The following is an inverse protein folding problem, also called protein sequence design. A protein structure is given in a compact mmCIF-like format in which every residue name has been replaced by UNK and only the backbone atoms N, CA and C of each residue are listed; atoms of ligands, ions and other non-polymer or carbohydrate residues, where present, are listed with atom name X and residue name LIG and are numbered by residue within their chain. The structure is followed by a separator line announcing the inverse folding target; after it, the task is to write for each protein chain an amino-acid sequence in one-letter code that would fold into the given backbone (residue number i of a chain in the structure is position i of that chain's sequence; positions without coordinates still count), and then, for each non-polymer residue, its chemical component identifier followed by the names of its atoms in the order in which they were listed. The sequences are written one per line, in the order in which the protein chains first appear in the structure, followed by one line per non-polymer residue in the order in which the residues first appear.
data_IF_931298839723
#
_entry.id   IF_931298839723
#
_cell.length_a   1.000
_cell.length_b   1.000
_cell.length_c   1.000
_cell.angle_alpha   90.00
_cell.angle_beta   90.00
_cell.angle_gamma   90.00
#
_symmetry.space_group_name_H-M   'P 1'
#
loop_
_entity.id
_entity.type
_entity.pdbx_description
1 polymer ?
#
# COMPACT_ATOMS: atom_id res chain seq x y z
N UNK A 1 0.98 6.24 27.91
CA UNK A 1 1.35 5.36 27.07
C UNK A 1 2.94 4.70 26.90
N UNK A 2 2.79 3.77 26.41
CA UNK A 2 4.29 3.17 26.72
C UNK A 2 5.19 3.34 25.66
N UNK A 3 6.62 3.68 26.10
CA UNK A 3 7.44 4.72 25.11
C UNK A 3 7.34 3.53 23.77
N UNK A 4 7.34 2.34 23.63
CA UNK A 4 7.78 0.94 22.78
C UNK A 4 6.43 1.22 21.85
N UNK A 5 5.37 1.75 21.77
CA UNK A 5 4.23 2.44 20.91
C UNK A 5 4.49 3.16 19.68
N UNK A 6 6.06 4.10 20.05
CA UNK A 6 6.23 5.40 19.39
C UNK A 6 7.68 4.50 18.54
N UNK A 7 8.50 3.09 19.39
CA UNK A 7 9.19 2.11 18.80
C UNK A 7 8.66 1.24 17.23
N UNK A 8 7.51 1.05 17.57
CA UNK A 8 6.33 -0.07 16.73
C UNK A 8 6.09 0.49 15.59
N UNK A 9 5.38 2.48 15.80
CA UNK A 9 5.18 2.90 14.77
C UNK A 9 6.26 3.65 13.94
N UNK A 10 7.73 3.51 14.11
CA UNK A 10 8.19 4.00 13.65
C UNK A 10 8.95 2.96 13.17
N UNK A 11 8.74 1.63 13.55
CA UNK A 11 8.90 0.84 12.74
C UNK A 11 8.06 0.17 11.16
N UNK A 12 6.63 0.50 11.47
CA UNK A 12 5.58 0.75 10.63
C UNK A 12 5.74 1.69 9.52
N UNK A 13 6.18 2.99 9.89
CA UNK A 13 6.74 3.93 9.51
C UNK A 13 7.56 3.60 8.23
N UNK A 14 8.99 3.20 8.81
CA UNK A 14 9.84 2.95 7.89
C UNK A 14 9.63 1.65 6.75
N UNK A 15 8.67 0.90 7.28
CA UNK A 15 8.82 -0.29 6.04
C UNK A 15 7.75 0.44 4.77
N UNK A 16 6.75 1.04 5.65
CA UNK A 16 5.75 2.20 4.35
C UNK A 16 6.21 3.14 3.64
N UNK A 17 7.53 3.51 4.14
CA UNK A 17 8.50 4.60 3.89
C UNK A 17 9.50 3.74 2.30
N UNK A 18 9.87 2.54 2.51
CA UNK A 18 10.61 1.94 1.89
C UNK A 18 10.11 1.19 0.74
N UNK A 19 8.35 1.29 0.79
CA UNK A 19 7.35 0.42 -0.31
C UNK A 19 7.14 1.21 -1.71
N UNK A 20 7.20 2.62 -1.67
CA UNK A 20 7.33 3.30 -3.05
C UNK A 20 8.14 4.74 -3.07
N UNK A 21 9.49 3.84 -2.72
CA UNK A 21 10.98 4.54 -2.77
C UNK A 21 10.83 4.84 -4.57
N UNK A 22 10.92 3.85 -5.20
CA UNK A 22 11.46 3.70 -6.21
C UNK A 22 10.56 4.76 -6.90
N UNK A 23 9.00 4.60 -7.13
CA UNK A 23 8.24 5.63 -8.20
C UNK A 23 8.48 6.44 -8.85
N UNK A 24 8.65 7.87 -7.99
CA UNK A 24 9.36 9.10 -8.47
C UNK A 24 10.77 8.86 -9.23
N UNK A 25 11.53 8.03 -8.41
CA UNK A 25 13.06 7.77 -9.38
C UNK A 25 12.96 6.42 -10.62
N UNK A 26 11.86 6.33 -11.23
CA UNK A 26 12.16 5.17 -11.88
C UNK A 26 12.61 5.30 -13.34
N UNK A 27 12.44 6.84 -13.55
CA UNK A 27 12.90 6.97 -15.12
C UNK A 27 14.34 6.74 -15.03
N UNK A 28 15.56 7.58 -13.73
CA UNK A 28 16.25 7.11 -13.70
C UNK A 28 17.08 6.03 -13.34
N UNK A 29 16.37 5.23 -13.07
CA UNK A 29 16.70 3.42 -12.74
C UNK A 29 16.39 3.12 -14.09
N UNK A 30 15.39 3.26 -15.04
CA UNK A 30 15.19 2.91 -16.07
C UNK A 30 16.58 3.08 -17.58
N UNK A 31 17.12 4.62 -17.26
CA UNK A 31 17.73 5.09 -17.81
C UNK A 31 19.36 4.44 -17.10
N UNK A 32 19.77 4.19 -16.29
CA UNK A 32 20.47 3.84 -15.67
C UNK A 32 21.36 2.22 -15.92
N UNK A 33 19.98 1.68 -16.20
CA UNK A 33 20.10 0.10 -16.72
C UNK A 33 20.03 -0.47 -18.21
N UNK A 34 19.45 0.91 -19.07
CA UNK A 34 18.94 0.53 -20.25
C UNK A 34 17.83 0.15 -20.64
N UNK A 35 16.72 0.42 -19.60
CA UNK A 35 15.66 -0.60 -19.57
C UNK A 35 14.61 -0.05 -19.95
N UNK A 36 13.64 -0.80 -20.34
CA UNK A 36 12.30 0.54 -20.80
C UNK A 36 11.38 0.65 -18.95
N UNK A 37 10.69 1.84 -19.16
CA UNK A 37 10.15 2.54 -17.99
C UNK A 37 9.11 0.94 -17.45
N UNK A 38 8.54 0.05 -18.43
CA UNK A 38 7.34 -0.85 -18.08
C UNK A 38 8.26 -2.15 -17.32
N UNK A 39 9.65 -2.16 -17.88
CA UNK A 39 10.25 -3.17 -17.18
C UNK A 39 10.82 -2.87 -15.95
N UNK A 40 11.32 -1.69 -16.03
CA UNK A 40 11.64 -0.86 -14.65
C UNK A 40 10.22 -0.87 -13.51
N UNK A 41 9.01 -0.33 -13.98
CA UNK A 41 7.83 -0.51 -13.20
C UNK A 41 7.72 -2.04 -12.43
N UNK A 42 8.72 -3.19 -13.12
CA UNK A 42 8.44 -4.30 -12.58
C UNK A 42 8.96 -4.50 -11.08
N UNK A 43 10.37 -3.37 -11.06
CA UNK A 43 10.68 -3.36 -9.60
C UNK A 43 9.46 -2.93 -8.26
N UNK A 44 8.22 -2.27 -8.44
CA UNK A 44 7.23 -2.09 -8.22
C UNK A 44 5.98 -3.46 -7.39
N UNK A 45 5.98 -3.92 -8.95
CA UNK A 45 4.95 -5.28 -9.36
C UNK A 45 6.20 -6.14 -7.95
N UNK A 46 7.26 -6.49 -8.72
CA UNK A 46 7.88 -7.39 -7.71
C UNK A 46 7.91 -7.08 -6.04
N UNK A 47 8.18 -6.18 -5.63
CA UNK A 47 7.95 -5.55 -4.46
C UNK A 47 6.32 -5.58 -3.67
N UNK A 48 5.43 -5.51 -4.67
CA UNK A 48 4.13 -5.50 -3.99
C UNK A 48 3.24 -7.50 -4.23
N UNK A 49 3.96 -7.71 -5.28
CA UNK A 49 3.41 -9.18 -5.16
C UNK A 49 4.20 -9.58 -4.03
N UNK A 50 5.50 -10.10 -3.49
CA UNK A 50 5.85 -10.62 -2.19
C UNK A 50 5.46 -9.68 -1.03
N UNK A 51 4.89 -9.41 -1.21
CA UNK A 51 4.19 -8.13 0.15
C UNK A 51 3.56 -8.71 0.33
N UNK A 52 2.92 -9.13 -0.50
CA UNK A 52 1.00 -9.67 -0.49
C UNK A 52 0.95 -11.09 0.06
N UNK A 53 2.20 -12.05 -0.70
CA UNK A 53 1.78 -13.45 -0.66
C UNK A 53 2.50 -13.36 0.98
N UNK A 54 3.49 -12.68 1.23
CA UNK A 54 4.26 -13.13 2.96
C UNK A 54 3.42 -12.96 3.98
N UNK A 55 2.10 -12.14 3.81
CA UNK A 55 1.70 -11.37 5.22
C UNK A 55 1.22 -12.66 5.68
N UNK A 56 0.41 -13.21 5.31
CA UNK A 56 -0.46 -14.85 6.18
C UNK A 56 0.77 -15.25 6.75
N UNK A 57 1.69 -15.82 5.81
CA UNK A 57 3.09 -16.35 6.69
C UNK A 57 3.80 -15.82 7.86
N UNK A 58 3.81 -14.77 7.41
CA UNK A 58 4.73 -14.11 8.34
C UNK A 58 4.06 -13.24 10.04
N UNK A 59 2.50 -13.48 9.48
CA UNK A 59 1.46 -13.43 10.49
C UNK A 59 1.19 -14.60 11.26
N UNK A 60 1.65 -15.56 10.74
CA UNK A 60 1.27 -16.86 11.61
C UNK A 60 2.80 -17.31 12.05
N UNK A 61 4.25 -17.15 11.35
CA UNK A 61 5.25 -16.98 11.96
C UNK A 61 5.49 -16.30 13.09
N UNK A 62 5.19 -15.34 13.48
CA UNK A 62 5.25 -14.63 14.47
C UNK A 62 4.80 -14.83 15.88
N UNK A 63 3.94 -15.39 16.11
CA UNK A 63 3.55 -16.29 17.17
C UNK A 63 4.57 -17.36 17.57
N UNK A 64 5.39 -17.98 16.56
CA UNK A 64 5.77 -19.14 16.38
C UNK A 64 7.22 -19.00 16.69
N UNK A 65 7.90 -17.60 16.27
CA UNK A 65 9.11 -17.60 16.57
C UNK A 65 9.76 -16.62 17.49
N UNK A 66 8.47 -16.04 17.67
CA UNK A 66 8.21 -14.40 18.99
C UNK A 66 8.15 -12.92 17.51
N UNK A 67 7.28 -11.99 18.34
CA UNK A 67 7.00 -11.25 17.56
C UNK A 67 8.16 -10.17 17.23
N UNK A 68 8.97 -9.93 18.26
CA UNK A 68 9.63 -9.14 18.20
C UNK A 68 10.94 -9.19 17.34
N UNK A 69 11.47 -10.50 18.00
CA UNK A 69 12.54 -10.88 16.84
C UNK A 69 12.24 -11.00 15.46
N UNK A 70 11.16 -11.29 14.93
CA UNK A 70 10.51 -11.73 14.00
C UNK A 70 10.36 -10.21 13.05
N UNK A 71 9.84 -9.05 13.63
CA UNK A 71 10.06 -7.55 13.34
C UNK A 71 11.52 -7.43 13.17
N UNK A 72 12.50 -7.66 13.98
CA UNK A 72 13.98 -7.19 13.98
C UNK A 72 14.32 -7.99 12.68
N UNK A 73 14.11 -9.61 12.50
CA UNK A 73 15.11 -9.46 11.26
C UNK A 73 14.11 -9.37 10.11
N UNK A 74 12.89 -9.01 10.07
CA UNK A 74 12.48 -8.33 9.22
C UNK A 74 12.53 -6.88 8.48
N UNK A 75 12.66 -6.26 9.47
CA UNK A 75 13.72 -5.19 9.76
C UNK A 75 14.98 -5.29 9.16
N UNK A 76 15.73 -5.73 9.26
CA UNK A 76 17.26 -6.09 9.01
C UNK A 76 17.36 -6.69 7.58
N UNK A 77 16.65 -7.74 7.28
CA UNK A 77 16.29 -7.94 5.47
C UNK A 77 16.08 -6.60 4.83
N UNK A 78 15.40 -5.88 4.89
CA UNK A 78 14.63 -4.62 4.57
C UNK A 78 16.11 -3.78 4.64
N UNK A 79 16.13 -3.34 5.18
CA UNK A 79 17.21 -2.53 5.65
C UNK A 79 18.42 -3.15 4.36
N UNK A 80 19.01 -4.46 4.77
CA UNK A 80 19.66 -5.18 3.86
C UNK A 80 19.84 -5.19 2.05
N UNK A 81 18.18 -5.71 2.17
CA UNK A 81 17.60 -5.18 0.90
C UNK A 81 17.78 -3.84 0.11
N UNK A 82 17.64 -2.38 0.76
CA UNK A 82 17.67 -1.30 0.56
C UNK A 82 19.01 -0.95 0.20
N UNK A 83 19.76 -1.08 1.42
CA UNK A 83 21.84 -1.27 0.95
C UNK A 83 22.14 -2.04 0.10
N UNK A 84 22.25 -3.33 -0.49
CA UNK A 84 21.95 -3.83 -1.65
C UNK A 84 21.68 -3.12 -3.01
N UNK A 85 20.33 -2.66 -2.80
CA UNK A 85 20.00 -2.26 -4.28
C UNK A 85 20.31 -1.04 -4.35
N UNK A 86 20.76 -0.16 -3.88
CA UNK A 86 21.89 0.55 -3.49
C UNK A 86 22.88 0.89 -4.22
N UNK A 87 23.88 -0.93 -4.15
CA UNK A 87 25.13 -0.90 -4.82
C UNK A 87 25.31 -1.88 -5.46
N UNK A 88 23.79 -1.96 -6.02
CA UNK A 88 23.96 -2.74 -7.19
C UNK A 88 23.75 -2.05 -8.62
N UNK A 89 24.64 -2.98 -9.81
CA UNK A 89 25.26 -2.35 -10.84
C UNK A 89 24.34 -2.95 -12.06
N UNK A 90 23.26 -4.01 -11.74
CA UNK A 90 22.61 -5.11 -12.33
C UNK A 90 21.37 -4.73 -11.89
N UNK A 91 20.47 -5.07 -12.96
CA UNK A 91 19.06 -5.15 -13.10
C UNK A 91 18.56 -6.15 -12.54
N UNK A 92 18.97 -7.48 -12.88
CA UNK A 92 18.51 -8.42 -12.50
C UNK A 92 18.61 -8.69 -10.61
N UNK A 93 19.61 -8.18 -10.35
CA UNK A 93 20.46 -7.67 -8.78
C UNK A 93 19.51 -7.07 -8.35
N UNK A 94 19.22 -5.62 -8.75
CA UNK A 94 17.96 -4.86 -8.06
C UNK A 94 16.89 -5.37 -8.02
N UNK A 95 16.43 -6.34 -8.83
CA UNK A 95 14.98 -6.81 -8.72
C UNK A 95 14.65 -7.53 -7.65
N UNK A 96 15.90 -8.50 -7.78
CA UNK A 96 16.15 -9.57 -6.19
C UNK A 96 15.86 -8.89 -5.15
N UNK A 97 16.84 -7.98 -4.88
CA UNK A 97 16.46 -6.94 -3.86
C UNK A 97 15.47 -6.14 -3.51
N UNK A 98 14.76 -6.11 -4.20
CA UNK A 98 12.86 -5.19 -4.59
C UNK A 98 12.41 -7.14 -3.85
N UNK A 99 12.22 -8.11 -3.74
CA UNK A 99 11.66 -9.61 -4.25
C UNK A 99 11.98 -9.20 -2.18
N UNK A 100 13.17 -9.34 -2.06
CA UNK A 100 13.61 -9.56 -0.50
C UNK A 100 12.88 -8.30 0.14
N UNK A 101 13.07 -7.31 -0.43
CA UNK A 101 12.21 -6.14 0.42
C UNK A 101 10.78 -6.15 0.49
N UNK A 102 9.98 -6.59 -0.49
CA UNK A 102 8.69 -6.84 -0.33
C UNK A 102 8.33 -8.04 0.59
N UNK A 103 8.96 -9.00 0.70
CA UNK A 103 9.21 -10.34 1.87
C UNK A 103 9.19 -9.78 3.39
N UNK A 104 10.12 -8.78 3.38
CA UNK A 104 10.53 -7.81 4.56
C UNK A 104 9.58 -7.14 4.79
N UNK A 105 8.84 -6.22 4.20
CA UNK A 105 8.26 -5.26 4.82
C UNK A 105 6.84 -5.80 4.87
N UNK A 106 6.70 -6.77 4.37
CA UNK A 106 5.23 -7.58 4.54
C UNK A 106 4.95 -7.99 5.80
N UNK A 107 5.84 -8.99 6.35
CA UNK A 107 5.55 -9.20 7.67
C UNK A 107 5.50 -7.90 8.48
N UNK A 108 6.38 -7.05 8.62
CA UNK A 108 6.36 -5.87 9.25
C UNK A 108 5.07 -5.05 9.88
N UNK A 109 3.72 -4.99 9.11
CA UNK A 109 2.49 -4.38 9.46
C UNK A 109 1.93 -5.47 10.38
N UNK A 110 1.88 -6.37 10.31
CA UNK A 110 0.99 -7.99 11.04
C UNK A 110 1.18 -8.11 12.11
N UNK A 111 2.75 -8.10 12.06
CA UNK A 111 4.04 -8.16 13.25
C UNK A 111 3.60 -7.33 14.31
N UNK A 112 3.63 -5.82 14.10
CA UNK A 112 3.38 -4.85 14.78
C UNK A 112 1.82 -5.02 15.37
N UNK A 113 0.87 -5.02 14.38
CA UNK A 113 -0.76 -4.87 15.09
C UNK A 113 -0.58 -5.88 16.26
N UNK A 114 0.09 -7.51 15.79
CA UNK A 114 0.46 -8.36 17.16
C UNK A 114 0.63 -8.02 18.05
N UNK A 115 2.53 -7.51 18.12
CA UNK A 115 2.48 -6.27 19.39
C UNK A 115 2.56 -5.34 20.12
N UNK A 116 1.49 -4.72 19.42
CA UNK A 116 0.56 -3.67 20.04
C UNK A 116 -0.54 -3.79 20.74
N UNK A 117 -1.08 -5.77 20.24
CA UNK A 117 -2.03 -6.31 21.48
C UNK A 117 -1.49 -7.25 22.07
N UNK A 118 -0.44 -7.33 22.37
CA UNK A 118 0.95 -7.61 23.34
C UNK A 118 1.13 -6.79 24.59
N UNK A 119 1.27 -5.75 24.17
CA UNK A 119 1.49 -4.65 25.49
C UNK A 119 1.15 -3.57 25.52
N UNK A 120 -0.70 -3.49 25.46
CA UNK A 120 -1.40 -2.61 25.49
C UNK A 120 -2.93 -3.51 26.44
N UNK A 121 -3.37 -2.95 27.17
CA UNK A 121 -4.79 -3.30 27.63
C UNK A 121 -5.36 -3.25 26.35
N UNK A 122 -6.69 -3.75 27.03
CA UNK A 122 -7.76 -4.19 25.90
C UNK A 122 -8.36 -3.13 25.67
N UNK A 123 -8.86 -1.34 26.95
CA UNK A 123 -9.34 -0.54 26.44
C UNK A 123 -8.39 0.65 26.12
N UNK A 124 -7.50 0.35 25.60
CA UNK A 124 -6.10 1.32 25.31
C UNK A 124 -5.34 0.91 23.89
N UNK A 125 -6.09 -0.52 23.16
CA UNK A 125 -5.68 -1.27 21.85
C UNK A 125 -6.42 -0.48 21.16
N UNK A 126 -6.95 0.25 20.91
CA UNK A 126 -7.85 0.64 19.77
C UNK A 126 -7.11 2.43 19.49
N UNK A 127 -6.51 3.29 20.11
CA UNK A 127 -5.60 3.72 20.29
C UNK A 127 -4.48 3.92 19.87
N UNK A 128 -3.99 2.59 20.28
CA UNK A 128 -2.68 1.86 19.91
C UNK A 128 -2.20 1.20 18.82
N UNK A 129 -2.99 0.76 18.11
CA UNK A 129 -3.17 0.45 16.36
C UNK A 129 -3.33 1.39 15.80
N UNK A 130 -3.96 2.55 16.15
CA UNK A 130 -4.20 3.54 15.38
C UNK A 130 -2.85 4.15 15.50
N UNK A 131 -2.27 4.43 16.12
CA UNK A 131 -0.43 4.96 15.83
C UNK A 131 0.33 4.35 15.15
N UNK A 132 -0.08 3.29 14.89
CA UNK A 132 0.79 2.12 14.21
C UNK A 132 0.24 2.45 12.97
N UNK A 133 -1.05 2.41 12.53
CA UNK A 133 -1.30 2.89 11.10
C UNK A 133 -1.29 3.94 10.91
N UNK A 134 -1.20 5.18 11.75
CA UNK A 134 -0.54 6.29 11.42
C UNK A 134 1.06 6.44 10.98
N UNK A 135 1.65 5.92 11.63
CA UNK A 135 2.69 5.45 10.96
C UNK A 135 2.96 5.17 9.72
N UNK A 136 2.27 3.94 9.84
CA UNK A 136 2.46 3.30 8.30
C UNK A 136 1.80 4.19 7.13
N UNK A 137 0.77 5.30 7.40
CA UNK A 137 0.08 5.89 6.49
C UNK A 137 1.08 7.02 6.31
N UNK A 138 1.39 7.28 7.20
CA UNK A 138 2.60 8.71 7.22
C UNK A 138 4.07 8.33 6.36
N UNK A 139 4.38 7.21 6.55
CA UNK A 139 4.84 6.01 5.50
C UNK A 139 4.93 6.26 4.25
N UNK A 140 3.65 5.91 3.80
CA UNK A 140 3.27 5.49 2.50
C UNK A 140 2.93 7.15 1.57
N UNK A 141 2.71 8.30 2.55
CA UNK A 141 2.79 9.62 1.92
C UNK A 141 3.93 10.52 1.84
N UNK A 142 5.00 10.17 2.74
CA UNK A 142 6.26 10.73 2.88
C UNK A 142 7.16 9.59 1.53
N UNK A 143 6.97 8.48 1.65
CA UNK A 143 7.75 7.67 0.85
C UNK A 143 8.04 8.30 -0.50
N UNK A 144 6.84 8.37 -1.15
CA UNK A 144 7.17 9.33 -2.88
C UNK A 144 7.64 10.47 -2.65
N UNK A 145 7.28 11.44 -2.13
CA UNK A 145 7.69 13.02 -1.68
C UNK A 145 9.32 12.88 -1.33
N UNK A 146 9.40 11.97 -0.19
CA UNK A 146 11.16 12.64 0.22
C UNK A 146 11.61 11.62 -0.70
N UNK A 147 11.33 10.44 -1.31
CA UNK A 147 12.22 9.85 -2.68
C UNK A 147 12.36 10.68 -3.48
N UNK A 148 11.51 11.45 -4.14
CA UNK A 148 11.50 12.32 -5.14
C UNK A 148 12.46 13.79 -5.08
N UNK A 149 12.32 13.82 -4.12
CA UNK A 149 13.37 15.04 -3.09
C UNK A 149 14.60 14.58 -2.57
N UNK A 150 14.81 13.25 -2.23
CA UNK A 150 16.33 12.59 -1.84
C UNK A 150 17.04 12.45 -3.56
N UNK A 151 16.38 11.75 -4.34
CA UNK A 151 16.66 11.48 -5.63
C UNK A 151 16.73 12.63 -6.69
N UNK A 152 16.50 13.66 -6.19
CA UNK A 152 17.14 14.79 -7.22
C UNK A 152 18.46 15.47 -6.87
N UNK A 153 19.24 15.20 -5.61
CA UNK A 153 20.05 15.36 -4.88
C UNK A 153 21.40 14.47 -4.66
N UNK A 154 20.99 12.81 -4.93
CA UNK A 154 22.01 11.82 -4.63
C UNK A 154 21.15 11.05 -5.68
N UNK A 155 20.74 10.97 -6.19
CA UNK A 155 20.17 10.22 -7.41
C UNK A 155 19.09 8.54 -6.67
N UNK A 156 18.79 7.90 -7.20
CA UNK A 156 17.85 7.18 -6.90
C UNK A 156 18.73 5.87 -5.99
N UNK A 157 19.98 5.52 -5.65
CA UNK A 157 21.44 4.43 -5.20
C UNK A 157 21.30 5.90 -3.99
N UNK A 158 21.05 6.69 -3.64
CA UNK A 158 21.09 7.79 -2.76
C UNK A 158 19.88 7.56 -1.60
N UNK A 159 18.65 7.55 -2.51
CA UNK A 159 17.40 7.36 -1.91
C UNK A 159 17.09 6.07 -1.28
N UNK A 160 17.63 4.70 -2.03
CA UNK A 160 17.83 3.63 -1.44
C UNK A 160 19.13 3.49 -0.11
N UNK A 161 19.68 4.23 -0.29
CA UNK A 161 20.68 4.41 1.30
C UNK A 161 20.34 4.69 2.19
N UNK A 162 19.68 5.97 1.80
CA UNK A 162 18.99 6.53 2.49
C UNK A 162 17.83 5.79 3.63
N UNK A 163 16.83 4.92 3.01
CA UNK A 163 16.12 4.29 3.26
C UNK A 163 16.55 3.16 4.32
N UNK A 164 18.03 2.47 3.37
CA UNK A 164 18.22 1.35 4.31
C UNK A 164 19.12 2.08 5.66
N UNK A 165 19.51 3.43 5.71
CA UNK A 165 19.86 4.01 7.05
C UNK A 165 18.86 3.85 8.28
N UNK A 166 17.56 4.47 7.58
CA UNK A 166 16.72 4.53 8.40
C UNK A 166 16.02 3.99 8.98
N UNK A 167 15.88 2.43 7.76
CA UNK A 167 15.55 1.10 8.30
C UNK A 167 16.64 0.37 9.52
N UNK A 168 17.92 0.98 9.89
CA UNK A 168 18.17 0.28 10.19
C UNK A 168 18.33 1.06 11.77
N UNK A 169 18.38 2.19 11.81
CA UNK A 169 17.95 2.85 13.10
C UNK A 169 16.44 2.28 13.42
N UNK A 170 15.38 2.35 12.41
CA UNK A 170 14.49 1.34 13.35
C UNK A 170 14.59 -0.03 13.84
N UNK A 171 15.72 -0.78 13.24
CA UNK A 171 15.74 -1.91 13.41
C UNK A 171 16.69 -1.71 14.98
N UNK A 172 17.45 -1.02 15.15
CA UNK A 172 18.06 -1.07 16.62
C UNK A 172 17.39 -0.44 17.76
N UNK A 173 16.34 0.66 17.43
CA UNK A 173 15.09 1.12 18.08
C UNK A 173 14.11 -0.05 18.60
N UNK A 174 13.61 -1.01 17.68
CA UNK A 174 12.84 -2.12 18.06
C UNK A 174 14.15 -3.02 19.25
N UNK A 175 15.03 -3.14 18.23
CA UNK A 175 15.91 -4.72 19.38
C UNK A 175 16.21 -4.18 20.73
N UNK A 176 16.67 -2.46 20.68
CA UNK A 176 16.95 -2.21 22.67
C UNK A 176 15.02 -1.88 22.93
N UNK A 177 14.38 -1.70 22.58
CA UNK A 177 13.08 -1.52 22.94
C UNK A 177 12.52 -3.32 23.80
N UNK A 178 13.15 -4.14 22.64
CA UNK A 178 12.31 -5.48 23.03
C UNK A 178 13.23 -6.32 23.49
N UNK A 179 14.72 -5.55 24.26
CA UNK A 179 15.95 -6.41 24.57
C UNK A 179 15.09 -7.02 25.86
N UNK A 180 14.26 -6.52 26.50
CA UNK A 180 13.98 -7.51 27.83
C UNK A 180 12.34 -8.08 27.86
N UNK A 181 11.99 -8.10 26.54
CA UNK A 181 10.34 -8.52 26.74
C UNK A 181 10.21 -9.85 27.08
N UNK A 182 9.00 -10.18 28.16
CA UNK A 182 9.26 -11.18 28.03
C UNK A 182 8.79 -12.58 26.77
N UNK A 183 9.80 -13.30 26.88
CA UNK A 183 8.94 -14.45 25.39
C UNK A 183 7.61 -15.40 25.91
N UNK A 184 6.69 -14.78 25.58
CA UNK A 184 5.26 -15.22 24.97
C UNK A 184 6.04 -17.21 24.67
N UNK A 185 5.27 -18.13 24.74
CA UNK A 185 5.46 -19.14 25.12
C UNK A 185 4.51 -19.13 23.10
N UNK A 186 4.92 -19.76 22.19
CA UNK A 186 4.76 -20.33 20.68
C UNK A 186 3.19 -20.50 20.53
N UNK A 187 2.43 -19.75 20.13
CA UNK A 187 0.95 -20.54 19.83
C UNK A 187 0.93 -21.09 19.11
N UNK A 188 0.27 -22.81 18.62
CA UNK A 188 0.18 -23.76 17.55
C UNK A 188 -0.73 -22.76 16.91
N UNK A 189 -0.38 -22.98 15.46
CA UNK A 189 -1.20 -22.66 14.58
C UNK A 189 -2.49 -23.41 14.35
N UNK A 190 -3.80 -23.11 14.80
CA UNK A 190 -5.19 -23.67 14.75
C UNK A 190 -5.30 -23.51 12.77
N UNK A 191 -5.07 -24.24 12.43
CA UNK A 191 -5.05 -24.62 10.69
C UNK A 191 -6.53 -24.83 10.63
N UNK A 192 -7.12 -25.84 11.64
CA UNK A 192 -8.92 -26.02 11.15
C UNK A 192 -10.14 -24.56 12.04
N UNK A 193 -9.50 -23.79 12.60
CA UNK A 193 -10.15 -22.26 12.78
C UNK A 193 -9.69 -21.00 11.76
N UNK A 194 -8.53 -21.29 11.23
CA UNK A 194 -8.43 -21.20 9.68
C UNK A 194 -9.14 -21.22 8.50
N UNK A 195 -8.81 -22.61 8.36
CA UNK A 195 -10.08 -22.86 7.10
C UNK A 195 -11.58 -23.00 7.27
N UNK A 196 -12.04 -22.70 8.64
CA UNK A 196 -13.47 -22.40 8.90
C UNK A 196 -13.69 -21.12 8.47
N UNK A 197 -12.82 -20.02 9.01
CA UNK A 197 -12.58 -19.01 8.92
C UNK A 197 -12.71 -18.09 7.45
N UNK A 198 -11.71 -18.96 6.54
CA UNK A 198 -11.86 -19.07 4.90
C UNK A 198 -13.32 -19.46 4.35
N UNK A 199 -14.01 -20.41 4.60
CA UNK A 199 -14.98 -21.15 4.13
C UNK A 199 -16.75 -20.35 4.83
N UNK A 200 -16.26 -19.61 5.85
CA UNK A 200 -17.56 -18.38 6.19
C UNK A 200 -17.49 -17.10 5.83
N UNK A 201 -16.08 -16.56 5.22
CA UNK A 201 -16.00 -15.63 4.40
C UNK A 201 -16.58 -15.49 3.28
N UNK A 202 -16.10 -16.94 2.63
CA UNK A 202 -16.37 -17.08 0.81
C UNK A 202 -18.00 -17.45 0.57
N UNK A 203 -18.61 -18.00 1.94
CA UNK A 203 -19.58 -18.14 1.66
C UNK A 203 -20.71 -16.98 1.50
N UNK A 204 -20.21 -15.85 1.89
CA UNK A 204 -20.88 -14.65 2.38
C UNK A 204 -20.73 -14.18 0.51
N UNK A 205 -21.89 -14.04 -0.05
CA UNK A 205 -22.06 -13.69 -1.72
C UNK A 205 -21.92 -12.55 -1.83
N UNK A 206 -21.24 -11.26 -0.68
CA UNK A 206 -20.43 -10.29 -1.42
C UNK A 206 -18.99 -10.19 -1.19
N UNK A 207 -18.55 -11.18 -0.73
CA UNK A 207 -16.90 -11.84 -0.61
C UNK A 207 -16.41 -11.52 -2.15
N UNK A 208 -16.73 -12.10 -2.65
CA UNK A 208 -16.09 -12.38 -4.21
C UNK A 208 -16.03 -10.90 -4.83
N UNK A 209 -17.32 -10.41 -5.15
CA UNK A 209 -17.09 -8.92 -5.36
C UNK A 209 -16.55 -7.69 -5.01
N UNK A 210 -15.98 -8.21 -3.57
CA UNK A 210 -15.78 -6.97 -2.25
C UNK A 210 -14.10 -7.17 -2.91
N UNK A 211 -13.39 -8.26 -2.83
CA UNK A 211 -12.22 -8.84 -3.24
C UNK A 211 -11.45 -8.11 -4.63
N UNK A 212 -12.85 -8.69 -5.41
CA UNK A 212 -12.06 -8.48 -7.36
C UNK A 212 -12.69 -6.73 -7.44
N UNK A 213 -13.04 -6.49 -6.47
CA UNK A 213 -13.32 -4.77 -6.36
C UNK A 213 -12.08 -3.96 -5.83
N UNK A 214 -11.38 -4.80 -4.99
CA UNK A 214 -10.36 -4.21 -4.27
C UNK A 214 -8.88 -4.57 -5.23
N UNK A 215 -9.10 -5.43 -5.69
CA UNK A 215 -8.24 -6.01 -6.60
C UNK A 215 -7.74 -4.81 -8.17
N UNK A 216 -9.09 -4.78 -8.84
CA UNK A 216 -9.49 -3.86 -9.43
C UNK A 216 -8.83 -2.36 -8.77
N UNK A 217 -9.22 -1.38 -8.45
CA UNK A 217 -8.94 -0.41 -7.70
C UNK A 217 -7.13 -0.34 -7.25
N UNK A 218 -6.99 -1.45 -6.58
CA UNK A 218 -5.02 -1.72 -6.75
C UNK A 218 -4.12 -1.47 -8.06
N UNK A 219 -5.15 -2.11 -8.30
CA UNK A 219 -4.17 -2.29 -10.30
C UNK A 219 -4.53 -1.11 -11.21
N UNK A 220 -5.95 -0.66 -11.24
CA UNK A 220 -5.73 0.94 -11.57
C UNK A 220 -4.97 1.98 -10.82
N UNK A 221 -5.26 2.15 -9.98
CA UNK A 221 -4.95 3.30 -9.22
C UNK A 221 -3.32 3.18 -9.06
N UNK A 222 -3.12 2.52 -8.06
CA UNK A 222 -1.74 2.34 -7.64
C UNK A 222 -0.93 1.67 -8.92
N UNK A 223 -1.40 0.78 -9.68
CA UNK A 223 -0.74 0.89 -10.90
C UNK A 223 0.42 1.64 -12.05
N UNK A 224 -0.80 2.96 -12.04
CA UNK A 224 -0.28 4.05 -12.06
C UNK A 224 1.14 5.14 -11.95
N UNK A 225 1.49 4.98 -10.33
CA UNK A 225 2.37 5.51 -9.76
C UNK A 225 3.74 5.22 -10.30
N UNK A 226 4.18 4.12 -10.49
CA UNK A 226 5.41 4.18 -11.75
C UNK A 226 5.65 4.78 -12.82
N UNK A 227 5.03 5.51 -13.06
CA UNK A 227 4.65 5.67 -14.46
C UNK A 227 4.94 7.23 -14.24
N UNK A 228 4.19 7.70 -13.21
CA UNK A 228 4.23 9.56 -12.86
C UNK A 228 5.29 10.20 -13.58
N UNK A 229 6.22 9.57 -12.77
CA UNK A 229 7.59 11.07 -13.70
C UNK A 229 8.01 10.53 -14.42
N UNK A 230 7.60 9.56 -15.19
CA UNK A 230 7.78 9.50 -16.87
C UNK A 230 7.08 10.42 -17.61
N UNK A 231 5.66 10.39 -17.52
CA UNK A 231 4.21 11.30 -17.81
C UNK A 231 5.10 12.47 -17.74
N UNK A 232 5.61 12.73 -16.81
CA UNK A 232 5.68 14.19 -16.39
C UNK A 232 7.07 14.51 -17.00
N UNK A 233 8.44 13.75 -16.98
CA UNK A 233 9.43 14.01 -17.99
C UNK A 233 9.10 14.27 -19.44
N UNK A 234 8.14 13.14 -20.26
CA UNK A 234 7.53 13.68 -21.23
C UNK A 234 6.51 15.09 -21.29
N UNK A 235 6.10 15.65 -20.67
CA UNK A 235 5.81 16.53 -20.61
C UNK A 235 6.97 17.93 -20.27
N UNK A 236 8.53 17.62 -20.24
CA UNK A 236 9.46 18.76 -19.46
C UNK A 236 9.51 18.68 -17.96
N UNK A 237 8.90 18.12 -17.24
CA UNK A 237 8.96 18.35 -16.50
C UNK A 237 10.23 17.44 -15.33
N UNK A 238 11.40 17.45 -15.65
CA UNK A 238 11.96 16.54 -15.19
C UNK A 238 12.79 16.07 -13.44
N UNK A 239 12.10 17.17 -12.50
CA UNK A 239 12.46 17.48 -11.47
C UNK A 239 11.72 15.73 -10.97
N UNK A 240 12.92 14.97 -10.14
CA UNK A 240 11.96 14.01 -9.38
C UNK A 240 11.05 14.26 -7.95
N UNK A 241 11.26 15.91 -7.42
CA UNK A 241 10.83 16.11 -5.88
C UNK A 241 9.51 16.83 -6.45
N UNK A 242 9.09 16.60 -8.06
CA UNK A 242 7.72 17.20 -8.29
C UNK A 242 7.07 16.08 -8.84
N UNK A 243 7.84 15.12 -9.28
CA UNK A 243 7.11 13.79 -9.23
C UNK A 243 6.74 12.82 -8.20
N UNK A 244 7.42 13.19 -7.22
CA UNK A 244 7.40 12.68 -5.73
C UNK A 244 6.22 13.39 -4.82
N UNK A 245 5.97 15.02 -5.40
CA UNK A 245 4.73 16.03 -4.79
C UNK A 245 3.59 15.58 -5.12
N UNK A 246 3.57 15.21 -6.61
CA UNK A 246 2.34 14.61 -7.34
C UNK A 246 1.61 13.54 -6.92
N UNK A 247 2.50 12.06 -6.72
CA UNK A 247 2.13 10.83 -6.02
C UNK A 247 1.67 11.37 -4.39
N UNK A 248 2.14 12.27 -3.93
CA UNK A 248 2.17 12.14 -2.28
C UNK A 248 0.49 13.51 -2.44
N UNK A 249 0.42 14.24 -3.60
CA UNK A 249 -0.84 14.48 -3.40
C UNK A 249 -2.31 13.65 -3.31
N UNK A 250 -2.36 12.43 -3.77
CA UNK A 250 -3.07 11.50 -3.61
C UNK A 250 -2.65 11.09 -2.46
N UNK A 251 -2.24 10.63 -1.84
CA UNK A 251 -2.20 10.41 0.02
C UNK A 251 -2.81 11.71 0.45
N UNK A 252 -2.58 13.33 0.52
CA UNK A 252 -3.21 14.01 0.94
C UNK A 252 -4.82 14.01 0.81
N UNK A 253 -5.63 13.62 -0.28
CA UNK A 253 -6.87 12.96 -0.89
C UNK A 253 -7.31 12.21 0.48
N UNK A 254 -6.50 11.31 0.62
CA UNK A 254 -6.98 10.58 1.80
C UNK A 254 -7.18 10.91 3.12
N UNK A 255 -6.56 12.13 3.51
CA UNK A 255 -6.59 13.12 4.76
C UNK A 255 -7.90 13.73 4.40
N UNK A 256 -8.32 14.32 3.25
CA UNK A 256 -9.59 15.05 2.88
C UNK A 256 -10.70 14.43 2.93
N UNK A 257 -10.34 13.00 2.47
CA UNK A 257 -11.81 12.03 3.09
C UNK A 257 -11.76 11.75 4.17
N UNK A 258 -10.47 11.15 5.33
CA UNK A 258 -11.33 11.23 6.64
C UNK A 258 -11.30 12.17 7.16
N UNK A 259 -11.35 13.40 6.68
CA UNK A 259 -11.67 14.79 7.66
C UNK A 259 -13.31 14.73 7.33
N UNK A 260 -13.85 14.57 5.64
CA UNK A 260 -15.01 14.82 5.00
C UNK A 260 -15.79 13.40 5.68
N UNK A 261 -15.47 12.31 5.36
CA UNK A 261 -16.01 11.04 5.85
C UNK A 261 -17.58 11.41 6.50
N UNK A 262 -17.22 11.94 7.45
CA UNK A 262 -18.58 12.40 9.03
C UNK A 262 -20.08 12.91 8.09
N UNK A 263 -19.25 13.72 7.53
CA UNK A 263 -20.05 14.75 6.80
C UNK A 263 -21.05 14.26 5.89
N UNK A 264 -19.94 13.60 4.88
CA UNK A 264 -20.54 12.93 3.12
C UNK A 264 -21.36 11.44 3.56
N UNK A 265 -20.86 10.59 4.29
CA UNK A 265 -21.59 9.28 4.68
C UNK A 265 -23.14 9.43 5.00
N UNK A 266 -23.15 10.02 5.92
CA UNK A 266 -24.95 10.57 6.02
C UNK A 266 -25.84 11.12 5.04
N UNK A 267 -24.94 12.02 3.99
CA UNK A 267 -25.80 12.68 2.77
C UNK A 267 -25.66 11.79 1.44
N UNK A 268 -24.72 11.06 1.53
CA UNK A 268 -24.75 10.27 0.38
C UNK A 268 -24.98 8.70 0.12
N UNK A 269 -24.72 8.56 1.71
CA UNK A 269 -24.99 6.89 1.62
C UNK A 269 -23.76 6.08 0.91
N UNK A 270 -23.64 4.72 1.48
CA UNK A 270 -22.67 3.82 1.54
C UNK A 270 -22.29 3.65 -0.43
N UNK A 271 -23.67 3.60 -0.85
CA UNK A 271 -23.85 3.50 -2.06
C UNK A 271 -23.19 4.66 -2.69
N UNK A 272 -23.88 5.97 -2.65
CA UNK A 272 -23.56 7.39 -2.95
C UNK A 272 -22.26 7.84 -2.91
N UNK A 273 -21.29 6.89 -1.79
CA UNK A 273 -19.80 7.28 -1.53
C UNK A 273 -19.38 6.62 -2.82
N UNK A 274 -19.47 5.18 -3.08
CA UNK A 274 -18.62 4.18 -3.90
C UNK A 274 -18.66 4.80 -5.42
N UNK A 275 -20.07 5.54 -5.56
CA UNK A 275 -20.61 6.19 -6.87
C UNK A 275 -19.40 7.23 -7.28
N UNK A 276 -19.94 7.75 -5.92
CA UNK A 276 -18.97 9.42 -6.42
C UNK A 276 -17.81 9.27 -6.51
N UNK A 277 -16.93 8.55 -5.04
CA UNK A 277 -15.70 8.24 -5.32
C UNK A 277 -15.02 7.68 -6.74
N UNK A 278 -15.52 6.76 -7.54
CA UNK A 278 -15.28 6.17 -8.44
C UNK A 278 -15.45 7.11 -10.11
N UNK A 279 -16.94 7.61 -9.60
CA UNK A 279 -16.62 8.62 -10.75
C UNK A 279 -15.55 10.22 -10.42
N UNK A 280 -15.36 10.42 -9.49
CA UNK A 280 -14.21 11.81 -9.08
C UNK A 280 -12.98 11.12 -9.77
N UNK A 281 -12.46 10.00 -8.66
CA UNK A 281 -10.86 8.87 -9.06
C UNK A 281 -11.13 8.71 -10.80
N UNK A 282 -12.06 8.41 -11.42
CA UNK A 282 -12.08 8.00 -12.92
C UNK A 282 -12.08 9.43 -13.36
N UNK A 283 -12.21 10.54 -13.10
CA UNK A 283 -12.41 11.70 -13.98
C UNK A 283 -11.31 12.44 -14.09
N UNK A 284 -10.82 12.36 -12.70
CA UNK A 284 -8.89 12.86 -12.78
C UNK A 284 -8.27 11.56 -13.40
N UNK A 285 -8.45 10.35 -13.19
CA UNK A 285 -7.50 9.64 -14.14
C UNK A 285 -7.38 10.12 -15.61
N UNK A 286 -8.68 10.22 -16.01
CA UNK A 286 -9.00 10.96 -17.57
C UNK A 286 -8.13 12.13 -17.87
N UNK A 287 -8.39 12.71 -17.09
CA UNK A 287 -7.96 14.72 -16.99
C UNK A 287 -6.56 14.09 -16.99
N UNK A 288 -5.73 13.75 -16.43
CA UNK A 288 -4.13 13.14 -16.25
C UNK A 288 -4.03 12.83 -17.55
N UNK A 289 -4.64 11.39 -18.22
CA UNK A 289 -4.16 11.13 -19.60
C UNK A 289 -3.54 12.59 -20.57
N UNK A 290 -4.62 13.51 -20.82
CA UNK A 290 -4.17 14.56 -21.65
C UNK A 290 -3.02 15.34 -21.05
N UNK A 291 -2.66 14.71 -19.94
CA UNK A 291 -1.07 15.50 -19.75
C UNK A 291 -1.00 17.36 -19.62
N UNK A 292 -1.82 17.99 -18.33
CA UNK A 292 -1.91 19.01 -17.77
C UNK A 292 -0.76 19.21 -16.92
N UNK A 293 -0.49 20.78 -17.06
CA UNK A 293 1.31 20.65 -16.47
C UNK A 293 1.30 20.46 -14.86
N UNK A 294 2.10 20.24 -14.53
CA UNK A 294 2.21 19.73 -13.22
C UNK A 294 1.47 20.08 -12.12
N UNK A 295 0.90 21.52 -11.92
CA UNK A 295 0.13 22.11 -10.75
C UNK A 295 -1.14 21.46 -10.80
N UNK A 296 -1.68 21.27 -12.33
CA UNK A 296 -2.87 20.67 -12.44
C UNK A 296 -2.93 19.10 -12.21
N UNK A 297 -1.96 18.44 -12.19
CA UNK A 297 -1.42 16.93 -11.83
C UNK A 297 -1.92 16.51 -10.62
N UNK A 298 -1.02 17.67 -9.85
CA UNK A 298 -1.00 17.55 -8.73
C UNK A 298 -2.28 17.45 -7.71
N UNK A 299 -3.41 18.42 -8.16
CA UNK A 299 -5.05 18.68 -7.93
C UNK A 299 -5.50 17.61 -8.39
N UNK A 300 -5.53 16.97 -9.72
CA UNK A 300 -6.16 15.42 -9.85
C UNK A 300 -5.36 14.15 -9.26
N UNK A 301 -4.34 13.99 -8.62
CA UNK A 301 -3.66 13.47 -7.50
C UNK A 301 -4.42 13.17 -6.32
N UNK A 302 -4.85 14.56 -6.05
CA UNK A 302 -5.23 15.17 -4.89
C UNK A 302 -6.76 14.65 -4.92
N UNK A 303 -7.67 14.80 -5.68
CA UNK A 303 -8.79 14.98 -6.11
C UNK A 303 -9.00 13.14 -6.27
N UNK A 304 -8.08 12.93 -7.04
CA UNK A 304 -8.51 11.32 -7.29
C UNK A 304 -8.21 10.22 -6.28
N UNK A 305 -6.94 10.73 -5.22
CA UNK A 305 -6.70 10.41 -3.73
C UNK A 305 -8.64 10.36 -2.72
N UNK A 306 -8.65 11.61 -3.15
CA UNK A 306 -10.17 11.93 -2.42
C UNK A 306 -11.27 10.94 -2.51
N UNK A 307 -11.49 10.65 -4.17
CA UNK A 307 -12.13 9.57 -4.89
C UNK A 307 -12.27 8.12 -4.35
N UNK A 308 -10.72 7.81 -4.81
CA UNK A 308 -10.13 6.45 -4.24
C UNK A 308 -10.77 5.99 -3.06
N UNK A 309 -10.36 6.84 -1.93
CA UNK A 309 -10.41 6.78 -0.46
C UNK A 309 -11.95 6.60 0.22
N UNK A 310 -13.29 6.87 -0.93
CA UNK A 310 -14.44 7.11 -0.47
C UNK A 310 -14.87 5.67 -1.10
N UNK A 311 -14.13 5.04 -2.26
CA UNK A 311 -14.58 3.72 -2.43
C UNK A 311 -13.63 2.90 -1.67
N UNK A 312 -12.60 2.81 -1.73
CA UNK A 312 -11.80 2.43 -1.26
C UNK A 312 -12.04 1.96 0.55
N UNK A 313 -12.82 2.46 1.53
CA UNK A 313 -13.00 2.85 2.70
C UNK A 313 -14.19 1.98 2.74
N UNK A 314 -15.13 2.06 1.94
CA UNK A 314 -16.62 1.43 2.10
C UNK A 314 -16.29 -0.04 1.22
N UNK A 315 -15.37 -0.50 0.45
CA UNK A 315 -15.04 -1.68 0.49
C UNK A 315 -14.32 -2.25 1.85
N UNK A 316 -13.50 -1.97 2.01
CA UNK A 316 -12.60 -1.85 3.50
C UNK A 316 -13.60 -2.64 4.56
N UNK A 317 -15.05 -1.32 4.84
CA UNK A 317 -16.40 -1.75 5.61
C UNK A 317 -16.61 -3.15 5.25
N UNK A 318 -17.20 -3.14 4.06
CA UNK A 318 -17.63 -4.55 3.64
C UNK A 318 -16.99 -5.37 4.25
N UNK A 319 -15.56 -5.90 3.82
CA UNK A 319 -14.62 -6.57 4.08
C UNK A 319 -14.69 -6.83 5.61
N UNK A 320 -14.92 -5.93 6.35
CA UNK A 320 -14.75 -6.28 7.62
C UNK A 320 -16.37 -7.04 8.23
N UNK A 321 -17.41 -6.94 7.31
CA UNK A 321 -18.43 -7.39 7.82
C UNK A 321 -18.57 -8.52 7.17
N UNK A 322 -17.92 -9.45 6.27
CA UNK A 322 -17.88 -10.44 5.98
C UNK A 322 -17.92 -11.15 6.59
N UNK A 323 -17.47 -11.66 7.40
CA UNK A 323 -17.75 -12.92 9.07
C UNK A 323 -17.38 -11.73 10.32
N UNK A 324 -17.96 -11.88 10.90
CA UNK A 324 -17.84 -11.62 12.57
C UNK A 324 -16.93 -12.24 13.29
N UNK A 325 -16.77 -13.32 12.50
CA UNK A 325 -15.96 -14.74 13.58
C UNK A 325 -14.32 -14.43 12.93
N UNK A 326 -14.35 -13.81 11.50
CA UNK A 326 -12.99 -14.28 11.01
C UNK A 326 -12.49 -12.75 10.19
N UNK A 327 -13.06 -11.78 10.89
CA UNK A 327 -12.62 -10.16 10.58
C UNK A 327 -11.58 -9.97 10.05
N UNK A 328 -10.54 -10.15 10.84
CA UNK A 328 -8.92 -10.10 10.70
C UNK A 328 -8.89 -10.86 9.36
N UNK A 329 -8.94 -12.22 9.56
CA UNK A 329 -9.03 -12.68 7.90
C UNK A 329 -9.90 -12.10 7.03
N UNK A 330 -10.63 -11.40 7.33
CA UNK A 330 -11.43 -10.89 6.50
C UNK A 330 -10.93 -9.60 5.75
N UNK A 331 -9.77 -9.00 6.35
CA UNK A 331 -9.45 -7.92 6.10
C UNK A 331 -8.02 -8.20 6.08
N UNK A 332 -7.32 -9.41 5.90
CA UNK A 332 -6.03 -9.79 5.44
C UNK A 332 -6.12 -9.97 3.81
N UNK A 333 -7.61 -10.43 3.20
CA UNK A 333 -7.83 -11.13 2.08
C UNK A 333 -8.24 -10.09 1.46
N UNK A 334 -8.46 -8.84 2.12
CA UNK A 334 -8.62 -7.52 2.22
C UNK A 334 -7.37 -6.69 1.20
N UNK A 335 -6.58 -7.06 2.01
CA UNK A 335 -5.12 -6.15 1.65
C UNK A 335 -4.25 -7.35 0.80
N UNK A 336 -4.37 -8.83 0.57
CA UNK A 336 -3.65 -9.42 0.07
C UNK A 336 -4.50 -9.29 -1.60
N UNK A 337 -5.43 -8.79 -1.92
CA UNK A 337 -6.45 -8.82 -2.91
C UNK A 337 -5.67 -7.49 -3.76
N UNK A 338 -5.66 -6.05 -2.62
CA UNK A 338 -5.47 -4.93 -3.14
C UNK A 338 -4.17 -4.68 -3.42
N UNK A 339 -2.94 -5.77 -2.76
CA UNK A 339 -1.51 -5.85 -3.65
C UNK A 339 -1.14 -6.46 -4.23
N UNK A 340 -2.59 -7.35 -4.71
CA UNK A 340 -2.07 -8.61 -5.81
C UNK A 340 -2.75 -7.58 -7.25
N UNK A 341 -3.79 -6.69 -7.42
CA UNK A 341 -3.65 -5.71 -8.32
C UNK A 341 -2.95 -4.32 -8.15
N UNK A 342 -1.97 -4.21 -7.14
CA UNK A 342 -0.79 -2.95 -7.37
C UNK A 342 0.49 -4.29 -8.14
N UNK A 343 0.42 -5.04 -7.74
CA UNK A 343 1.45 -6.13 -8.71
C UNK A 343 1.12 -6.46 -10.11
N UNK A 344 -0.26 -6.29 -11.04
CA UNK A 344 -1.10 -6.87 -11.70
C UNK A 344 -0.82 -5.34 -12.47
N UNK A 345 -0.99 -4.47 -11.72
CA UNK A 345 -1.15 -2.84 -12.07
C UNK A 345 -0.01 -2.29 -13.13
N UNK A 346 1.03 -2.37 -12.66
CA UNK A 346 2.44 -1.63 -13.73
C UNK A 346 2.76 -2.56 -14.63
N UNK A 347 2.10 -4.00 -14.40
CA UNK A 347 2.34 -4.75 -16.05
C UNK A 347 1.35 -4.31 -16.87
N UNK A 348 0.06 -4.16 -16.51
CA UNK A 348 -1.18 -3.72 -17.55
C UNK A 348 -1.08 -2.42 -18.16
N UNK A 349 -0.73 -1.47 -17.25
CA UNK A 349 0.10 -0.23 -17.67
C UNK A 349 1.12 -0.01 -18.66
N UNK A 350 2.37 -0.82 -18.68
CA UNK A 350 3.28 -1.11 -19.37
C UNK A 350 2.60 -1.56 -20.95
N UNK A 351 1.94 -2.69 -20.82
CA UNK A 351 1.43 -3.32 -22.04
C UNK A 351 0.77 -2.91 -22.99
N UNK A 352 -0.91 -2.14 -21.59
CA UNK A 352 -1.50 -0.74 -22.34
C UNK A 352 -0.90 0.26 -23.30
N UNK A 353 0.63 0.87 -22.42
CA UNK A 353 0.85 2.37 -22.89
C UNK A 353 1.71 1.59 -24.44
N UNK A 354 2.52 0.46 -24.43
CA UNK A 354 3.14 -0.22 -25.27
C UNK A 354 2.51 -0.46 -27.07
N UNK A 355 1.07 -0.74 -26.57
CA UNK A 355 0.35 -1.65 -28.15
C UNK A 355 -0.94 -0.60 -27.94
N UNK A 356 -1.42 0.69 -27.09
CA UNK A 356 -2.25 1.65 -27.19
C UNK A 356 -1.73 2.87 -27.21
N UNK A 357 -0.54 3.38 -26.89
CA UNK A 357 -0.02 4.42 -26.14
C UNK A 357 -0.69 4.82 -24.76
N UNK A 358 -0.41 5.92 -24.54
CA UNK A 358 -0.55 6.62 -22.88
C UNK A 358 -2.54 6.76 -23.07
N UNK A 359 -2.49 7.67 -23.39
CA UNK A 359 -3.90 8.46 -23.74
C UNK A 359 -5.24 7.53 -23.48
N UNK A 360 -5.33 6.26 -25.00
CA UNK A 360 -6.21 5.33 -24.57
C UNK A 360 -6.07 4.24 -23.40
N UNK A 361 -4.61 3.98 -22.87
CA UNK A 361 -4.62 3.68 -21.59
C UNK A 361 -5.05 3.53 -20.53
N UNK A 362 -5.01 5.15 -20.33
CA UNK A 362 -5.31 5.52 -19.17
C UNK A 362 -6.61 6.02 -18.91
N UNK A 363 -7.43 6.40 -20.33
CA UNK A 363 -9.04 6.66 -20.46
C UNK A 363 -9.52 5.18 -20.23
N UNK A 364 -9.07 3.83 -20.75
CA UNK A 364 -9.69 2.65 -20.29
C UNK A 364 -9.77 2.26 -18.83
N UNK A 365 -8.57 3.08 -18.13
CA UNK A 365 -8.73 2.75 -16.94
C UNK A 365 -9.49 3.72 -16.02
N UNK A 366 -9.42 4.77 -16.26
CA UNK A 366 -10.31 6.09 -16.01
C UNK A 366 -12.00 5.04 -16.15
N UNK A 367 -11.95 4.48 -16.96
CA UNK A 367 -13.75 3.98 -17.66
C UNK A 367 -13.87 2.53 -16.19
N UNK A 368 -13.07 1.57 -16.38
CA UNK A 368 -12.93 0.59 -15.45
C UNK A 368 -13.23 1.17 -13.81
N UNK A 369 -12.78 2.02 -13.25
CA UNK A 369 -12.72 2.68 -12.29
C UNK A 369 -14.00 3.28 -12.22
N UNK A 370 -14.41 4.09 -13.20
CA UNK A 370 -16.11 4.52 -12.86
C UNK A 370 -17.02 3.45 -13.03
N UNK A 371 -16.92 2.66 -13.88
CA UNK A 371 -18.03 1.55 -13.73
C UNK A 371 -17.91 0.73 -12.51
N UNK A 372 -16.00 0.52 -11.76
CA UNK A 372 -16.05 -0.53 -10.73
C UNK A 372 -17.19 0.35 -9.29
N UNK A 373 -16.70 1.56 -9.54
CA UNK A 373 -18.29 2.09 -8.29
C UNK A 373 -19.80 2.25 -8.80
N UNK A 374 -19.67 2.14 -10.06
CA UNK A 374 -21.48 1.93 -10.04
C UNK A 374 -21.63 0.32 -10.03
N UNK A 375 -21.11 -0.86 -10.42
CA UNK A 375 -20.78 -2.65 -10.23
C UNK A 375 -20.75 -2.94 -8.64
N UNK A 376 -19.87 -1.39 -7.43
CA UNK A 376 -19.91 -2.19 -6.30
C UNK A 376 -21.31 -1.79 -5.75
N UNK A 377 -21.57 -0.24 -6.34
CA UNK A 377 -23.39 0.32 -5.38
C UNK A 377 -24.14 -0.62 -5.50
N UNK A 378 -23.93 -1.48 -7.03
CA UNK A 378 -25.19 -2.28 -6.98
C UNK A 378 -25.19 -3.39 -6.45
N UNK A 379 -23.88 -4.26 -6.66
CA UNK A 379 -23.79 -5.86 -6.20
C UNK A 379 -23.76 -6.16 -4.59
N UNK A 380 -22.60 -4.55 -4.03
CA UNK A 380 -22.86 -5.25 -2.73
C UNK A 380 -24.10 -4.85 -1.98
N UNK A 381 -24.36 -5.52 -1.44
CA UNK A 381 -25.76 -5.38 -0.19
C UNK A 381 -25.25 -5.13 1.10
N UNK A 382 -25.68 -4.24 2.07
CA UNK A 382 -25.28 -4.32 3.62
C UNK A 382 -26.01 -5.48 3.89
N UNK A 383 -25.12 -5.95 4.63
CA UNK A 383 -25.64 -7.37 5.42
C UNK A 383 -26.20 -6.88 6.76
N UNK A 384 -27.66 -7.43 6.75
CA UNK A 384 -28.51 -6.93 7.76
C UNK A 384 -28.09 -7.16 8.79
N UNK A 385 -27.83 -6.84 10.08
CA UNK A 385 -27.34 -7.42 11.60
C UNK A 385 -28.30 -8.44 11.27
N UNK A 386 -27.63 -9.70 11.62
CA UNK A 386 -28.21 -10.53 12.08
C UNK A 386 -28.95 -10.50 13.17
N UNK A 387 -30.42 -10.76 13.39
CA UNK A 387 -31.74 -9.97 14.57
C UNK A 387 -30.31 -10.40 15.71
N UNK A 388 -30.57 -9.06 16.69
CA UNK A 388 -29.89 -8.86 17.97
C UNK A 388 -31.05 -9.61 18.94
#
# INVERSE_FOLDING_TARGET
MPPILNIIAMATFAAALSSRALDPVLPHVADDFGVTIATAAGLAAGFAFTFAIVQPVLGAAADMVGKARLMIVCLVLLALSNILGAMTTSFPLLFATRILGGIAAGGIFPIAMGLVSDVVTPDKRQVALGRSLAGAMTGNLLGASASGLIGDFVGWRGVLGVLGAIVIVASLAVGFGFRNAPRKAAAPLNVAALRRGYRTIFANPNALVCYMAVFVEGCVMLGLFPYVAAFLFDLGETRLAIAGLVIAGFAIGGLFYTMSVSRMLPKLGVNGMMISGGVLAGVQLAVVAFGPPWPFQLVSFLLMGWGFYMLHGSLQVFSSELSSAARATALALHSFAFFMGQTVGPLAYGLGIAKLGKVPTLLTAALVFVILGFVCARLLKPTRPADA
#
